data_IF_004905154051
#
_entry.id   IF_004905154051
#
_cell.length_a   1.000
_cell.length_b   1.000
_cell.length_c   1.000
_cell.angle_alpha   90.00
_cell.angle_beta   90.00
_cell.angle_gamma   90.00
#
_symmetry.space_group_name_H-M   'P 1'
#
loop_
_entity.id
_entity.type
_entity.pdbx_description
1 polymer ?
#
# COMPACT_ATOMS: atom_id res chain seq x y z
N UNK A 1 -80.03 -16.28 15.12
CA UNK A 1 -80.96 -16.56 14.01
C UNK A 1 -81.76 -17.71 14.14
N UNK A 2 -82.21 -18.59 15.37
CA UNK A 2 -83.44 -19.70 14.75
C UNK A 2 -84.84 -19.24 15.16
N UNK A 3 -85.00 -17.81 15.80
CA UNK A 3 -86.21 -17.75 15.84
C UNK A 3 -86.86 -16.83 14.40
N UNK A 4 -86.26 -16.47 13.89
CA UNK A 4 -86.90 -15.69 12.24
C UNK A 4 -87.04 -16.31 11.34
N UNK A 5 -86.46 -17.69 11.10
CA UNK A 5 -86.01 -18.49 10.38
C UNK A 5 -87.53 -19.36 10.96
N UNK A 6 -87.92 -19.99 11.58
CA UNK A 6 -89.17 -20.52 12.23
C UNK A 6 -90.39 -19.47 12.33
N UNK A 7 -90.57 -18.42 12.70
CA UNK A 7 -91.83 -17.50 11.99
C UNK A 7 -91.76 -17.50 10.76
N UNK A 8 -91.17 -17.29 10.07
CA UNK A 8 -90.85 -17.34 8.32
C UNK A 8 -91.88 -18.36 7.48
N UNK A 9 -91.59 -19.75 7.84
CA UNK A 9 -91.61 -20.96 7.56
C UNK A 9 -93.13 -21.58 8.17
N UNK A 10 -93.59 -20.76 9.80
CA UNK A 10 -94.69 -20.46 10.10
C UNK A 10 -96.08 -19.87 8.81
N UNK A 11 -95.24 -18.82 8.61
CA UNK A 11 -95.93 -18.14 7.66
C UNK A 11 -96.10 -18.31 5.54
N UNK A 12 -94.68 -19.02 5.61
CA UNK A 12 -95.22 -19.75 4.31
C UNK A 12 -96.21 -21.19 4.55
N UNK A 13 -96.34 -21.81 5.29
CA UNK A 13 -97.29 -22.63 5.29
C UNK A 13 -98.72 -22.17 5.29
N UNK A 14 -98.83 -20.76 6.25
CA UNK A 14 -100.27 -20.16 6.15
C UNK A 14 -100.74 -19.30 4.98
N UNK A 15 -99.75 -19.12 4.18
CA UNK A 15 -100.25 -18.23 2.84
C UNK A 15 -100.00 -18.95 1.75
N UNK A 16 -99.85 -20.04 1.76
CA UNK A 16 -99.41 -20.95 0.13
C UNK A 16 -100.11 -22.56 0.73
N UNK A 17 -100.58 -22.77 -0.94
CA UNK A 17 -100.83 -24.50 -0.91
C UNK A 17 -100.00 -25.58 -0.42
N UNK A 18 -100.06 -26.25 -0.16
CA UNK A 18 -98.96 -27.49 0.76
C UNK A 18 -97.70 -27.61 -0.22
N UNK A 19 -98.15 -27.99 -1.29
CA UNK A 19 -97.02 -28.37 -2.53
C UNK A 19 -96.41 -26.92 -2.56
N UNK A 20 -96.73 -25.91 -2.54
CA UNK A 20 -95.69 -25.01 -2.67
C UNK A 20 -94.75 -24.30 -1.59
N UNK A 21 -95.63 -24.70 -0.24
CA UNK A 21 -94.82 -24.00 0.96
C UNK A 21 -93.94 -24.96 0.97
N UNK A 22 -93.62 -26.58 0.48
CA UNK A 22 -92.92 -27.43 0.64
C UNK A 22 -91.14 -26.91 -0.24
N UNK A 23 -92.20 -26.62 -1.71
CA UNK A 23 -90.74 -26.45 -2.77
C UNK A 23 -89.64 -24.80 -2.06
N UNK A 24 -90.67 -24.46 -1.44
CA UNK A 24 -90.35 -22.71 -0.49
C UNK A 24 -89.60 -23.40 0.89
N UNK A 25 -89.77 -23.96 1.25
CA UNK A 25 -88.97 -24.49 2.61
C UNK A 25 -87.85 -25.19 2.32
N UNK A 26 -87.64 -26.06 0.92
CA UNK A 26 -86.80 -26.24 0.27
C UNK A 26 -85.72 -25.24 -0.26
N UNK A 27 -86.01 -24.38 -0.75
CA UNK A 27 -84.86 -22.96 -1.27
C UNK A 27 -85.17 -22.43 -0.43
N UNK A 28 -85.58 -22.07 0.59
CA UNK A 28 -85.06 -21.59 2.96
C UNK A 28 -84.17 -22.01 2.79
N UNK A 29 -84.24 -23.41 3.08
CA UNK A 29 -83.24 -24.05 3.78
C UNK A 29 -81.63 -24.57 2.80
N UNK A 30 -81.72 -24.30 1.68
CA UNK A 30 -80.77 -24.24 0.74
C UNK A 30 -80.13 -22.86 0.70
N UNK A 31 -80.99 -22.00 1.36
CA UNK A 31 -80.48 -20.16 0.93
C UNK A 31 -80.08 -20.10 2.37
N UNK A 32 -80.64 -20.70 3.38
CA UNK A 32 -79.47 -20.63 4.33
C UNK A 32 -78.00 -21.12 4.46
N UNK A 33 -77.82 -22.40 3.74
CA UNK A 33 -76.97 -23.49 3.36
C UNK A 33 -75.77 -22.50 2.53
N UNK A 34 -76.28 -21.63 2.05
CA UNK A 34 -75.91 -21.46 0.78
C UNK A 34 -74.61 -20.37 1.27
N UNK A 35 -74.71 -19.16 1.74
CA UNK A 35 -74.05 -17.95 2.32
C UNK A 35 -74.36 -17.58 3.90
N UNK A 36 -73.54 -18.25 4.50
CA UNK A 36 -74.04 -17.70 6.40
C UNK A 36 -73.35 -16.73 6.20
N UNK A 37 -73.83 -15.05 6.84
CA UNK A 37 -73.44 -14.22 7.35
C UNK A 37 -72.28 -13.81 8.16
N UNK A 38 -71.93 -15.16 8.74
CA UNK A 38 -70.70 -15.48 9.93
C UNK A 38 -69.43 -15.53 8.81
N UNK A 39 -69.27 -16.31 7.92
CA UNK A 39 -68.42 -16.44 6.44
C UNK A 39 -68.54 -15.16 6.13
N UNK A 40 -68.99 -14.34 5.26
CA UNK A 40 -68.61 -12.95 4.99
C UNK A 40 -68.20 -11.48 6.11
N UNK A 41 -68.65 -12.27 7.60
CA UNK A 41 -67.78 -11.14 8.62
C UNK A 41 -66.26 -11.78 9.14
N UNK A 42 -66.25 -12.98 8.75
CA UNK A 42 -64.93 -13.66 8.67
C UNK A 42 -64.07 -13.34 7.79
N UNK A 43 -64.47 -13.49 6.45
CA UNK A 43 -63.76 -12.65 5.27
C UNK A 43 -62.98 -11.49 5.66
N UNK A 44 -64.22 -10.73 5.88
CA UNK A 44 -64.02 -9.33 6.36
C UNK A 44 -62.94 -9.14 7.26
N UNK A 45 -62.65 -9.72 8.37
CA UNK A 45 -61.80 -9.72 8.85
C UNK A 45 -60.62 -10.19 8.52
N UNK A 46 -60.28 -11.23 7.91
CA UNK A 46 -59.67 -11.62 7.20
C UNK A 46 -58.76 -10.28 6.10
N UNK A 47 -59.29 -9.77 5.09
CA UNK A 47 -59.53 -9.17 4.42
C UNK A 47 -58.58 -7.41 4.76
N UNK A 48 -59.55 -6.83 6.58
CA UNK A 48 -59.17 -6.34 6.89
C UNK A 48 -57.57 -6.71 7.48
N UNK A 49 -57.23 -7.81 8.03
CA UNK A 49 -55.95 -7.61 8.48
C UNK A 49 -55.03 -7.75 7.31
N UNK A 50 -55.02 -8.52 6.42
CA UNK A 50 -54.50 -8.60 5.13
C UNK A 50 -54.14 -7.26 4.94
N UNK A 51 -54.75 -6.16 4.50
CA UNK A 51 -54.79 -4.81 3.82
C UNK A 51 -54.06 -3.85 4.60
N UNK A 52 -54.00 -3.98 6.20
CA UNK A 52 -53.00 -4.09 7.45
C UNK A 52 -51.76 -4.01 6.83
N UNK A 53 -51.16 -5.41 6.88
CA UNK A 53 -50.15 -6.67 7.08
C UNK A 53 -49.33 -5.64 5.56
N UNK A 54 -50.46 -5.57 4.52
CA UNK A 54 -49.69 -5.05 3.22
C UNK A 54 -49.15 -3.86 3.80
N UNK A 55 -50.01 -2.18 4.16
CA UNK A 55 -49.74 -1.49 4.24
C UNK A 55 -48.69 -1.09 5.28
N UNK A 56 -48.13 -2.12 6.07
CA UNK A 56 -47.07 -2.29 7.05
C UNK A 56 -46.11 -3.04 6.21
N UNK A 57 -45.88 -3.92 5.26
CA UNK A 57 -45.06 -4.25 4.40
C UNK A 57 -44.68 -3.27 3.08
N UNK A 58 -45.69 -2.24 2.93
CA UNK A 58 -45.10 -1.06 2.01
C UNK A 58 -44.03 0.25 2.62
N UNK A 59 -44.33 -0.01 4.06
CA UNK A 59 -44.05 1.35 4.98
C UNK A 59 -42.66 0.43 4.81
N UNK A 60 -42.37 -1.21 5.65
CA UNK A 60 -40.22 -1.42 5.51
C UNK A 60 -39.84 -1.47 4.19
N UNK A 61 -41.02 -1.73 3.11
CA UNK A 61 -40.26 -1.09 1.84
C UNK A 61 -39.75 -0.33 1.54
N UNK A 62 -40.43 1.08 1.53
CA UNK A 62 -39.93 2.38 1.66
C UNK A 62 -39.06 2.97 2.34
N UNK A 63 -38.34 2.32 3.85
CA UNK A 63 -37.71 2.57 4.74
C UNK A 63 -36.79 1.85 4.19
N UNK A 64 -36.36 0.75 3.73
CA UNK A 64 -35.40 -0.15 2.99
C UNK A 64 -34.89 0.43 1.58
N UNK A 65 -36.24 1.17 1.25
CA UNK A 65 -35.51 1.39 -0.38
C UNK A 65 -34.20 3.33 0.07
N UNK A 66 -34.78 3.93 0.75
CA UNK A 66 -34.46 4.96 1.46
C UNK A 66 -32.76 4.90 2.28
N UNK A 67 -33.14 3.59 3.25
CA UNK A 67 -31.53 3.15 3.30
C UNK A 67 -30.92 2.67 2.57
N UNK A 68 -30.77 1.78 1.39
CA UNK A 68 -30.23 1.59 0.57
C UNK A 68 -29.83 2.64 -0.56
N UNK A 69 -31.06 3.57 -0.59
CA UNK A 69 -30.57 4.92 -1.50
C UNK A 69 -28.93 5.64 -0.65
N UNK A 70 -28.96 5.90 0.50
CA UNK A 70 -28.21 6.87 1.81
C UNK A 70 -27.40 5.55 1.76
N UNK A 71 -26.98 4.09 1.41
CA UNK A 71 -25.88 3.42 0.94
C UNK A 71 -24.98 3.52 0.44
N UNK A 72 -25.99 4.04 -1.35
CA UNK A 72 -25.53 3.98 -2.44
C UNK A 72 -24.62 5.23 -2.48
N UNK A 73 -25.48 6.25 -1.91
CA UNK A 73 -24.56 7.48 -1.76
C UNK A 73 -23.30 7.63 -0.94
N UNK A 74 -23.38 7.11 -0.03
CA UNK A 74 -22.11 6.81 0.76
C UNK A 74 -20.68 6.15 -0.04
N UNK A 75 -21.37 4.65 -0.57
CA UNK A 75 -20.48 4.23 -1.61
C UNK A 75 -20.05 5.07 -2.85
N UNK A 76 -20.40 5.80 -3.29
CA UNK A 76 -20.39 6.96 -4.13
C UNK A 76 -19.26 8.01 -3.63
N UNK A 77 -19.46 8.51 -2.66
CA UNK A 77 -18.79 9.30 -1.94
C UNK A 77 -17.02 8.62 -1.57
N UNK A 78 -17.30 7.63 -1.04
CA UNK A 78 -16.59 6.72 -0.69
C UNK A 78 -15.23 6.42 -2.01
N UNK A 79 -15.77 5.91 -3.03
CA UNK A 79 -15.00 5.78 -4.45
C UNK A 79 -14.28 7.19 -4.84
N UNK A 80 -15.58 8.23 -4.51
CA UNK A 80 -14.39 9.70 -4.52
C UNK A 80 -13.69 10.15 -4.33
N UNK A 81 -13.68 9.64 -2.27
CA UNK A 81 -12.35 9.95 -2.06
C UNK A 81 -11.04 8.64 -2.00
N UNK A 82 -11.61 7.35 -2.39
CA UNK A 82 -10.34 6.83 -2.54
C UNK A 82 -9.77 7.05 -4.12
N UNK A 83 -10.43 7.57 -5.22
CA UNK A 83 -10.07 7.72 -6.45
C UNK A 83 -8.71 9.42 -6.35
N UNK A 84 -9.48 10.34 -5.49
CA UNK A 84 -8.47 11.39 -4.93
C UNK A 84 -7.04 10.67 -4.08
N UNK A 85 -7.12 9.74 -3.07
CA UNK A 85 -6.54 9.64 -2.44
C UNK A 85 -5.11 8.65 -3.61
N UNK A 86 -5.74 7.73 -4.25
CA UNK A 86 -4.87 7.71 -5.26
C UNK A 86 -4.14 8.17 -6.14
N UNK A 87 -5.02 9.60 -6.52
CA UNK A 87 -4.10 10.56 -7.52
C UNK A 87 -2.70 10.98 -6.95
N UNK A 88 -3.00 11.28 -5.29
CA UNK A 88 -2.10 11.58 -4.51
C UNK A 88 -1.12 10.98 -3.89
N UNK A 89 -1.55 9.44 -3.65
CA UNK A 89 -0.17 8.68 -4.29
C UNK A 89 0.56 8.42 -5.49
N UNK A 90 -0.12 8.55 -6.31
CA UNK A 90 0.71 8.63 -8.11
C UNK A 90 1.80 9.89 -8.10
N UNK A 91 1.19 11.10 -7.68
CA UNK A 91 1.82 12.38 -7.12
C UNK A 91 3.44 11.98 -6.47
N UNK A 92 2.48 11.66 -5.06
CA UNK A 92 4.15 11.24 -4.04
C UNK A 92 4.95 10.29 -4.38
N UNK A 93 4.51 9.08 -5.09
CA UNK A 93 5.70 8.17 -6.33
C UNK A 93 6.33 8.92 -7.21
N UNK A 94 5.69 10.08 -7.51
CA UNK A 94 6.58 10.84 -8.75
C UNK A 94 8.14 11.49 -8.47
N UNK A 95 7.37 12.16 -6.94
CA UNK A 95 8.11 13.06 -6.56
C UNK A 95 9.21 12.19 -5.69
N UNK A 96 8.62 11.04 -5.03
CA UNK A 96 9.71 10.22 -4.14
C UNK A 96 10.89 9.55 -5.64
N UNK A 97 10.50 9.51 -6.85
CA UNK A 97 11.23 9.05 -7.89
C UNK A 97 12.09 10.11 -8.31
N UNK A 98 12.13 11.35 -8.49
CA UNK A 98 12.76 12.37 -8.86
C UNK A 98 13.88 12.79 -7.06
N UNK A 99 13.45 12.37 -6.21
CA UNK A 99 14.05 13.00 -5.28
C UNK A 99 15.55 11.34 -5.01
N UNK A 100 14.82 10.23 -5.76
CA UNK A 100 15.94 9.22 -5.85
C UNK A 100 17.10 9.06 -7.31
N UNK A 101 16.62 9.83 -7.77
CA UNK A 101 17.39 10.22 -9.06
C UNK A 101 18.38 11.29 -8.96
N UNK A 102 17.75 12.24 -8.18
CA UNK A 102 18.78 13.41 -7.93
C UNK A 102 19.66 12.91 -6.67
N UNK A 103 19.14 11.45 -6.08
CA UNK A 103 20.12 11.55 -4.67
C UNK A 103 21.60 10.69 -5.86
N UNK A 104 20.98 9.66 -6.66
CA UNK A 104 22.21 8.80 -7.26
C UNK A 104 22.81 10.17 -7.77
N UNK A 105 22.36 10.99 -8.73
CA UNK A 105 23.75 12.23 -9.62
C UNK A 105 24.07 12.73 -8.34
N UNK A 106 23.73 13.01 -7.03
CA UNK A 106 24.55 13.62 -5.53
C UNK A 106 25.99 12.56 -5.47
N UNK A 107 25.25 11.19 -5.46
CA UNK A 107 26.44 10.24 -5.00
C UNK A 107 26.96 10.32 -6.08
N UNK A 108 27.24 10.48 -7.70
CA UNK A 108 28.43 10.51 -8.61
C UNK A 108 29.33 11.60 -8.20
N UNK A 109 28.28 12.81 -8.57
CA UNK A 109 29.25 14.07 -7.61
C UNK A 109 30.30 13.61 -6.81
N UNK A 110 29.88 13.63 -5.53
CA UNK A 110 30.33 12.96 -4.62
C UNK A 110 31.24 12.35 -4.91
N UNK A 111 31.83 11.15 -5.56
CA UNK A 111 32.53 10.28 -6.07
C UNK A 111 33.54 10.99 -6.70
N UNK A 112 33.11 11.85 -7.96
CA UNK A 112 34.01 12.73 -8.36
C UNK A 112 35.04 13.26 -8.05
N UNK A 113 34.21 14.08 -6.76
CA UNK A 113 34.61 15.29 -5.94
C UNK A 113 35.92 14.40 -5.26
N UNK A 114 35.65 13.13 -4.28
CA UNK A 114 36.37 12.16 -3.45
C UNK A 114 37.56 12.18 -4.59
N UNK A 115 37.55 11.70 -5.26
CA UNK A 115 38.55 11.35 -6.24
C UNK A 115 39.49 12.38 -6.82
N UNK A 116 39.00 13.29 -7.55
CA UNK A 116 39.50 15.00 -7.40
C UNK A 116 40.69 15.17 -5.88
N UNK A 117 39.65 15.46 -5.24
CA UNK A 117 40.43 15.43 -3.85
C UNK A 117 41.63 14.34 -3.23
N UNK A 118 41.40 13.23 -3.72
CA UNK A 118 42.35 12.12 -3.28
C UNK A 118 43.46 12.73 -3.58
N UNK A 119 43.57 13.08 -5.45
CA UNK A 119 44.42 12.96 -6.42
C UNK A 119 45.30 14.38 -5.85
N UNK A 120 44.69 15.38 -5.69
CA UNK A 120 45.23 16.55 -4.66
C UNK A 120 46.16 16.31 -3.85
N UNK A 121 45.62 15.55 -2.97
CA UNK A 121 46.09 15.17 -1.67
C UNK A 121 47.62 14.64 -1.57
N UNK A 122 47.01 13.58 -2.42
CA UNK A 122 48.29 12.67 -2.86
C UNK A 122 49.45 13.33 -4.10
N UNK A 123 49.20 14.62 -4.54
CA UNK A 123 49.97 15.34 -5.32
C UNK A 123 50.84 16.14 -4.56
N UNK A 124 49.87 17.07 -3.44
CA UNK A 124 50.85 17.56 -2.35
C UNK A 124 51.79 17.27 -1.32
N UNK A 125 50.86 16.00 -0.83
CA UNK A 125 51.75 14.67 -0.12
C UNK A 125 53.10 14.56 -0.57
N UNK A 126 53.06 14.22 -1.87
CA UNK A 126 54.50 14.01 -2.72
C UNK A 126 55.15 15.18 -2.73
N UNK A 127 54.79 16.36 -3.47
CA UNK A 127 55.76 17.86 -3.25
C UNK A 127 56.26 18.00 -1.84
N UNK A 128 55.49 17.76 -0.63
CA UNK A 128 56.52 18.36 0.30
C UNK A 128 56.97 17.00 1.37
N UNK A 129 56.93 16.14 0.54
CA UNK A 129 57.45 14.68 0.77
C UNK A 129 58.91 15.14 1.41
N UNK A 130 59.71 15.14 0.51
CA UNK A 130 61.42 15.48 0.23
C UNK A 130 62.03 16.67 1.83
N UNK A 131 60.77 17.30 2.26
CA UNK A 131 61.09 18.58 2.84
C UNK A 131 60.80 17.78 4.27
N UNK A 132 59.64 17.10 4.79
CA UNK A 132 59.30 16.62 5.92
C UNK A 132 60.06 15.69 5.92
N UNK A 133 60.86 14.96 5.57
CA UNK A 133 62.00 13.73 5.54
C UNK A 133 63.05 14.15 5.83
N UNK A 134 63.65 15.62 5.50
CA UNK A 134 65.08 16.30 5.77
C UNK A 134 64.66 16.82 7.16
N UNK A 135 63.41 17.66 7.33
CA UNK A 135 63.57 17.86 8.62
C UNK A 135 63.01 17.38 9.93
N UNK A 136 62.56 15.99 9.29
CA UNK A 136 61.96 15.00 10.85
C UNK A 136 63.30 13.93 10.91
N UNK A 137 63.41 13.19 10.13
CA UNK A 137 64.37 12.22 9.57
C UNK A 137 65.58 12.61 9.56
N UNK A 138 66.40 13.51 9.08
CA UNK A 138 67.19 13.60 8.35
C UNK A 138 67.58 12.74 7.17
N UNK A 139 66.76 13.01 6.33
CA UNK A 139 67.25 11.87 5.19
C UNK A 139 66.93 13.14 4.11
N UNK A 140 68.03 13.65 3.42
CA UNK A 140 68.23 14.12 2.18
C UNK A 140 67.94 13.26 1.17
N UNK A 141 66.77 13.89 0.40
CA UNK A 141 66.40 12.92 -0.67
C UNK A 141 67.37 13.89 -1.90
N UNK A 142 68.13 12.40 -2.39
CA UNK A 142 69.01 13.07 -3.76
C UNK A 142 68.80 13.05 -5.03
N UNK A 143 67.77 12.38 -5.24
CA UNK A 143 66.95 12.41 -6.64
C UNK A 143 65.77 12.58 -6.79
N UNK A 144 64.83 12.93 -7.75
CA UNK A 144 63.52 13.34 -7.47
C UNK A 144 63.27 11.93 -7.48
N UNK A 145 62.45 11.88 -6.32
CA UNK A 145 61.02 10.84 -6.09
C UNK A 145 60.11 10.66 -7.37
N UNK A 146 60.00 9.78 -7.94
CA UNK A 146 59.09 8.95 -9.00
C UNK A 146 58.08 7.85 -8.38
N UNK A 147 57.10 7.68 -9.20
CA UNK A 147 56.37 6.25 -9.51
C UNK A 147 56.75 5.56 -10.70
N UNK A 148 57.58 3.95 -10.32
CA UNK A 148 58.22 3.51 -10.81
C UNK A 148 57.94 1.91 -10.89
N UNK A 149 58.05 1.28 -11.96
CA UNK A 149 58.01 -0.28 -11.77
C UNK A 149 59.22 -1.62 -10.92
N UNK A 150 59.37 -1.86 -9.93
CA UNK A 150 60.32 -2.38 -9.49
C UNK A 150 60.65 -3.84 -9.64
N UNK A 151 61.30 -4.36 -9.82
CA UNK A 151 61.85 -6.19 -10.01
C UNK A 151 62.06 -6.61 -9.15
N UNK A 152 60.82 -7.72 -8.11
CA UNK A 152 61.09 -8.22 -6.89
C UNK A 152 61.73 -9.28 -7.01
N UNK A 153 61.07 -9.97 -7.79
CA UNK A 153 61.51 -11.21 -8.65
C UNK A 153 62.16 -11.83 -9.98
N UNK A 154 62.54 -12.84 -10.34
CA UNK A 154 62.50 -12.90 -11.65
C UNK A 154 61.28 -12.53 -12.82
N UNK A 155 61.11 -11.51 -13.45
CA UNK A 155 59.71 -11.29 -14.04
C UNK A 155 58.53 -10.67 -13.53
N UNK A 156 58.61 -10.60 -12.29
CA UNK A 156 58.05 -10.30 -11.13
C UNK A 156 58.14 -8.39 -10.71
N UNK A 157 57.20 -7.77 -11.56
CA UNK A 157 57.42 -6.19 -11.21
C UNK A 157 55.97 -5.63 -10.27
N UNK A 158 56.63 -5.04 -9.45
CA UNK A 158 55.16 -3.88 -8.61
C UNK A 158 55.53 -2.75 -8.92
N UNK A 159 54.73 -1.85 -9.00
CA UNK A 159 54.49 -0.58 -9.00
C UNK A 159 54.30 -0.27 -7.60
N UNK A 160 55.34 0.63 -7.75
CA UNK A 160 55.75 1.70 -6.28
C UNK A 160 55.05 3.21 -6.61
N UNK A 161 54.17 3.91 -5.38
CA UNK A 161 54.21 4.73 -5.57
C UNK A 161 54.96 6.36 -5.23
N UNK A 162 56.01 5.98 -4.78
CA UNK A 162 57.13 6.64 -3.87
C UNK A 162 58.63 6.08 -3.95
N UNK A 163 59.22 6.36 -5.23
CA UNK A 163 60.78 5.50 -4.99
C UNK A 163 61.54 6.59 -5.49
N UNK A 164 62.77 6.41 -4.56
CA UNK A 164 63.67 7.19 -5.33
C UNK A 164 65.00 7.46 -3.88
N UNK A 165 66.10 7.78 -4.50
CA UNK A 165 67.42 7.90 -3.83
C UNK A 165 67.34 8.96 -2.76
N UNK A 166 68.32 8.71 -1.79
CA UNK A 166 68.40 9.76 -0.72
C UNK A 166 69.76 9.31 0.26
N UNK A 167 70.31 10.31 1.00
CA UNK A 167 70.81 10.15 1.79
C UNK A 167 71.02 10.41 3.46
N UNK A 168 70.99 9.42 3.99
CA UNK A 168 70.76 9.40 5.82
C UNK A 168 72.00 9.28 6.18
N UNK A 169 72.62 10.11 7.26
CA UNK A 169 74.48 10.07 8.27
C UNK A 169 75.11 9.77 7.00
N UNK A 170 75.28 10.31 5.75
CA UNK A 170 76.09 9.84 4.55
C UNK A 170 76.16 8.86 3.98
N UNK A 171 75.23 7.61 4.46
CA UNK A 171 74.99 6.67 3.83
C UNK A 171 73.85 6.61 2.82
N UNK A 172 73.45 6.37 1.65
CA UNK A 172 73.04 5.95 0.71
C UNK A 172 72.10 5.16 0.97
N UNK A 173 70.64 5.51 0.45
CA UNK A 173 69.63 4.84 0.97
C UNK A 173 68.07 4.89 0.02
N UNK A 174 67.02 3.71 -0.27
CA UNK A 174 66.07 3.36 -1.35
C UNK A 174 64.96 4.60 -0.48
N UNK A 175 64.73 5.07 -0.82
CA UNK A 175 63.12 5.48 -0.31
C UNK A 175 61.92 4.78 -0.99
N UNK A 176 61.18 3.66 -0.28
CA UNK A 176 60.37 3.17 -1.07
C UNK A 176 59.03 3.18 -0.08
N UNK A 177 57.85 3.75 -0.44
CA UNK A 177 56.55 4.39 -0.37
C UNK A 177 55.55 3.97 -1.00
N UNK A 178 54.23 3.90 -0.46
CA UNK A 178 52.89 3.96 -0.66
C UNK A 178 52.50 5.30 -0.53
N UNK A 179 51.30 6.07 -1.52
CA UNK A 179 50.30 6.62 -1.03
C UNK A 179 48.66 6.69 -0.76
N UNK A 180 48.00 6.88 0.01
CA UNK A 180 46.58 6.77 0.50
C UNK A 180 46.13 7.88 0.45
N UNK A 181 44.91 8.20 0.76
CA UNK A 181 43.59 9.32 1.47
C UNK A 181 43.63 9.03 2.66
N UNK A 182 43.21 7.71 2.54
CA UNK A 182 42.96 7.84 4.15
C UNK A 182 44.18 6.39 4.14
N UNK A 183 45.09 6.47 4.74
CA UNK A 183 46.17 5.31 5.34
C UNK A 183 45.47 4.55 6.69
N UNK A 184 44.89 3.18 6.67
CA UNK A 184 44.99 2.02 7.42
C UNK A 184 46.36 0.93 7.97
N UNK A 185 45.75 0.51 8.94
CA UNK A 185 46.82 -0.76 9.32
C UNK A 185 46.78 -1.49 8.18
N UNK A 186 45.49 -1.88 7.72
CA UNK A 186 45.79 -3.06 6.38
C UNK A 186 46.57 -2.77 5.20
N UNK A 187 46.62 -1.40 5.08
CA UNK A 187 47.02 -0.43 3.97
C UNK A 187 48.49 -1.12 4.49
N UNK A 188 49.30 -1.08 5.23
CA UNK A 188 50.61 -1.19 5.55
C UNK A 188 50.98 -2.48 5.66
N UNK A 189 50.15 -3.21 5.93
CA UNK A 189 50.87 -4.80 6.15
C UNK A 189 50.86 -5.26 4.72
N UNK A 190 49.61 -4.64 3.93
CA UNK A 190 49.75 -5.00 2.16
C UNK A 190 50.57 -4.59 1.91
N UNK A 191 51.19 -3.12 1.61
CA UNK A 191 52.29 -2.73 1.29
C UNK A 191 53.71 -3.67 1.79
N UNK A 192 54.29 -4.12 2.86
CA UNK A 192 54.98 -4.73 3.38
C UNK A 192 54.96 -6.55 2.79
N UNK A 193 54.08 -6.70 2.43
CA UNK A 193 53.90 -7.86 2.03
C UNK A 193 54.11 -7.95 0.27
N UNK A 194 53.58 -6.46 -0.38
CA UNK A 194 54.28 -6.57 -1.69
C UNK A 194 55.69 -6.59 -1.95
N UNK A 195 56.53 -6.10 -0.88
CA UNK A 195 57.72 -6.29 -1.18
C UNK A 195 58.79 -7.37 -0.44
N UNK A 196 57.77 -8.32 -0.38
CA UNK A 196 58.60 -9.56 0.19
C UNK A 196 58.67 -10.31 -1.26
#
# INVERSE_FOLDING_TARGET
MPLRGKELIRKIREAFPPMQAEVLEELFDFLDELVKVHDFNELKAIVAELALAHRDTQKELKELALAQKRTEERVEELALAQKKTEEEIRLLTKEVKKIKDDLENVKDHLGALANTVGYTLENEAYKYLPALLKKHYQIEVTEELKRDFVEIAPEKYIEINIIGKAKKEGREILIVGESKVQPKISHINEFLEKLK
#
